data_IF_110168016587
#
_entry.id   IF_110168016587
#
_cell.length_a   1.000
_cell.length_b   1.000
_cell.length_c   1.000
_cell.angle_alpha   90.00
_cell.angle_beta   90.00
_cell.angle_gamma   90.00
#
_symmetry.space_group_name_H-M   'P 1'
#
loop_
_entity.id
_entity.type
_entity.pdbx_description
1 polymer ?
#
# COMPACT_ATOMS: atom_id res chain seq x y z
N UNK A 1 -11.17 -9.20 -0.13
CA UNK A 1 -10.53 -9.75 0.56
C UNK A 1 -8.99 -9.31 0.80
N UNK A 2 -8.40 -9.27 2.04
CA UNK A 2 -6.98 -8.65 2.36
C UNK A 2 -6.11 -9.78 1.60
N UNK A 3 -5.66 -9.28 0.46
CA UNK A 3 -4.25 -9.63 -0.33
C UNK A 3 -3.01 -9.91 0.96
N UNK A 4 -2.40 -10.70 1.14
CA UNK A 4 -1.34 -11.14 1.80
C UNK A 4 -0.10 -9.57 1.52
N UNK A 5 -0.12 -8.75 0.69
CA UNK A 5 -0.03 -7.60 -0.01
C UNK A 5 -0.13 -6.81 0.77
N UNK A 6 -1.38 -6.31 1.03
CA UNK A 6 -1.99 -5.01 1.58
C UNK A 6 -1.80 -5.67 3.09
N UNK A 7 -1.74 -6.96 3.96
CA UNK A 7 -1.30 -7.11 4.73
C UNK A 7 -0.03 -6.27 5.33
N UNK A 8 1.21 -7.02 4.51
CA UNK A 8 2.39 -6.76 4.50
C UNK A 8 2.65 -5.34 4.34
N UNK A 9 1.64 -4.55 3.49
CA UNK A 9 2.37 -2.63 3.50
C UNK A 9 1.82 -2.25 4.64
N UNK A 10 0.78 -2.54 5.56
CA UNK A 10 0.21 -1.94 6.39
C UNK A 10 0.78 -2.53 8.17
N UNK A 11 1.99 -3.69 7.86
CA UNK A 11 3.07 -4.35 8.66
C UNK A 11 3.89 -3.19 8.80
N UNK A 12 4.58 -3.07 7.01
CA UNK A 12 5.91 -2.28 7.01
C UNK A 12 5.30 -0.65 7.48
N UNK A 13 3.86 0.39 7.42
CA UNK A 13 3.73 1.76 7.21
C UNK A 13 3.54 1.71 9.12
N UNK A 14 3.71 0.61 9.69
CA UNK A 14 3.00 0.35 11.44
C UNK A 14 4.57 0.40 11.87
N UNK A 15 5.87 -0.66 11.36
CA UNK A 15 6.92 -1.02 11.34
C UNK A 15 8.17 0.51 11.50
N UNK A 16 7.40 0.91 10.15
CA UNK A 16 8.28 2.82 10.33
C UNK A 16 7.89 4.16 11.14
N UNK A 17 6.55 3.73 11.56
CA UNK A 17 5.38 4.57 11.93
C UNK A 17 5.38 5.54 11.27
N UNK A 18 4.71 5.25 9.49
CA UNK A 18 5.19 6.25 8.60
C UNK A 18 3.51 6.79 8.55
N UNK A 19 2.83 7.84 7.91
CA UNK A 19 1.54 7.96 7.92
C UNK A 19 1.33 7.41 6.64
N UNK A 20 0.19 7.36 5.89
CA UNK A 20 0.16 6.72 4.98
C UNK A 20 0.69 8.04 4.00
N UNK A 21 0.35 8.81 4.09
CA UNK A 21 0.62 10.21 2.89
C UNK A 21 2.24 10.21 3.22
N UNK A 22 3.14 9.91 3.93
CA UNK A 22 4.60 9.53 4.22
C UNK A 22 5.10 8.57 3.20
N UNK A 23 4.24 7.15 3.21
CA UNK A 23 4.71 6.14 2.12
C UNK A 23 4.10 6.07 1.49
N UNK A 24 2.64 6.93 0.79
CA UNK A 24 2.19 6.73 -0.43
C UNK A 24 3.53 8.11 -1.21
N UNK A 25 3.91 8.88 -0.76
CA UNK A 25 5.13 9.27 -1.24
C UNK A 25 6.09 9.09 -1.33
N UNK A 26 6.80 8.21 -0.83
CA UNK A 26 8.15 7.26 -0.77
C UNK A 26 7.94 6.21 -1.64
N UNK A 27 6.28 5.28 -2.12
CA UNK A 27 6.57 4.63 -2.95
C UNK A 27 5.87 5.39 -4.14
N UNK A 28 5.82 6.77 -4.37
CA UNK A 28 5.29 7.26 -5.58
C UNK A 28 3.94 6.75 -6.05
N UNK A 29 3.36 6.70 -5.16
CA UNK A 29 1.63 6.31 -5.39
C UNK A 29 0.53 7.46 -4.41
N UNK A 30 -0.72 7.43 -5.30
CA UNK A 30 -1.61 8.29 -4.49
C UNK A 30 -2.03 7.68 -3.12
N UNK A 31 -2.15 8.69 -2.10
CA UNK A 31 -2.81 8.04 -0.34
C UNK A 31 -3.90 7.22 -0.89
N UNK A 32 -5.14 7.51 -1.63
CA UNK A 32 -6.26 6.82 -1.76
C UNK A 32 -5.43 5.41 -2.23
N UNK A 33 -5.20 5.50 -3.22
CA UNK A 33 -4.25 4.13 -3.88
C UNK A 33 -3.88 3.01 -2.86
N UNK A 34 -3.03 3.62 -1.99
CA UNK A 34 -2.34 3.21 -0.92
C UNK A 34 -3.00 2.49 -0.11
N UNK A 35 -4.25 3.41 0.14
CA UNK A 35 -5.39 2.98 1.61
C UNK A 35 -6.53 2.21 0.64
N UNK A 36 -6.81 1.51 -0.81
CA UNK A 36 -7.50 0.55 -1.19
C UNK A 36 -6.51 -0.65 -1.12
N UNK A 37 -5.25 -0.54 -1.47
CA UNK A 37 -4.40 -1.32 -1.44
C UNK A 37 -4.42 -1.99 0.06
N UNK A 38 -4.18 -1.18 1.02
CA UNK A 38 -4.04 -2.07 2.38
C UNK A 38 -5.28 -2.66 2.97
N UNK A 39 -6.84 -2.25 2.29
CA UNK A 39 -7.86 -2.61 3.13
C UNK A 39 -8.25 -4.08 2.21
N UNK A 40 -7.51 -4.07 1.05
CA UNK A 40 -7.68 -5.21 0.12
C UNK A 40 -9.24 -5.10 -0.65
N UNK A 41 -9.70 -3.69 -1.17
CA UNK A 41 -10.69 -2.82 -1.74
C UNK A 41 -10.15 -2.69 -3.60
N UNK A 42 -8.94 -2.75 -3.90
CA UNK A 42 -8.83 -3.26 -4.85
C UNK A 42 -7.58 -4.05 -4.92
N UNK A 43 -7.71 -4.91 -6.14
CA UNK A 43 -6.66 -6.03 -6.44
C UNK A 43 -5.39 -5.09 -6.99
N UNK A 44 -4.31 -5.30 -6.58
CA UNK A 44 -3.09 -4.75 -7.19
C UNK A 44 -3.21 -4.81 -8.49
N UNK A 45 -3.22 -3.37 -9.64
CA UNK A 45 -3.10 -3.17 -10.54
C UNK A 45 -2.16 -3.96 -10.84
N UNK A 46 -1.77 -5.82 -11.80
CA UNK A 46 -1.19 -6.01 -12.83
C UNK A 46 -0.47 -5.18 -13.13
N UNK A 47 1.00 -4.69 -13.32
CA UNK A 47 1.95 -3.69 -13.56
C UNK A 47 2.76 -2.68 -13.15
N UNK A 48 2.26 -2.74 -11.01
CA UNK A 48 3.19 -2.70 -10.37
C UNK A 48 4.45 -3.49 -9.87
N UNK A 49 4.72 -4.40 -10.47
CA UNK A 49 5.69 -5.48 -10.34
C UNK A 49 6.67 -5.13 -10.95
N UNK A 50 6.75 -4.46 -11.98
CA UNK A 50 7.75 -3.46 -12.58
C UNK A 50 8.29 -2.56 -12.79
N UNK A 51 8.24 -1.97 -11.69
CA UNK A 51 9.29 -0.19 -11.58
C UNK A 51 10.10 -0.30 -10.47
#
# INVERSE_FOLDING_TARGET
>A
MLTLFGKTLRKLRIDHSERLLDMAEKLNISVPFLSSVEIGKKSVPVGMEEK
#
